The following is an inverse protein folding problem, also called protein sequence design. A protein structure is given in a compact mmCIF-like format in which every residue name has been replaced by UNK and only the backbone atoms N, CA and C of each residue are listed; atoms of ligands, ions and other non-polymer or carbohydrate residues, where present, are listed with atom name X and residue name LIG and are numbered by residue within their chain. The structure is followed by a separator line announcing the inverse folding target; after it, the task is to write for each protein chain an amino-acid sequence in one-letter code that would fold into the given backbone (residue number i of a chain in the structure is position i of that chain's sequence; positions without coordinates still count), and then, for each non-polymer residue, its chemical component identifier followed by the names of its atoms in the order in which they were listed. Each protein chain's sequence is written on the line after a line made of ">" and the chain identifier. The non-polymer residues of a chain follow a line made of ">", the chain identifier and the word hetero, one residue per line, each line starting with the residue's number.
data_IF_412735384396
#
_entry.id   IF_412735384396
#
_cell.length_a   1.000
_cell.length_b   1.000
_cell.length_c   1.000
_cell.angle_alpha   90.00
_cell.angle_beta   90.00
_cell.angle_gamma   90.00
#
_symmetry.space_group_name_H-M   'P 1'
#
loop_
_entity.id
_entity.type
_entity.pdbx_description
1 polymer ?
#
# COMPACT_ATOMS: atom_id res chain seq x y z
N UNK A 1 61.98 29.82 -24.28
CA UNK A 1 61.58 30.45 -22.78
C UNK A 1 60.66 29.21 -22.65
N UNK A 2 61.09 27.83 -21.93
CA UNK A 2 61.63 27.53 -20.77
C UNK A 2 60.55 28.25 -19.37
N UNK A 3 59.47 27.29 -18.81
CA UNK A 3 59.74 26.67 -17.55
C UNK A 3 58.73 25.45 -17.45
N UNK A 4 58.62 23.97 -17.62
CA UNK A 4 58.93 23.25 -16.68
C UNK A 4 58.32 23.36 -15.35
N UNK A 5 57.39 22.91 -15.09
CA UNK A 5 56.48 21.59 -14.31
C UNK A 5 55.78 20.46 -14.09
N UNK A 6 56.68 19.30 -13.80
CA UNK A 6 56.42 18.20 -13.61
C UNK A 6 55.39 18.08 -12.35
N UNK A 7 54.47 17.34 -12.65
CA UNK A 7 53.96 16.64 -11.53
C UNK A 7 53.62 15.11 -12.09
N UNK A 8 54.36 14.43 -12.19
CA UNK A 8 54.01 13.00 -11.99
C UNK A 8 53.81 13.22 -10.69
N UNK A 9 52.61 11.72 -10.36
CA UNK A 9 52.44 10.71 -9.63
C UNK A 9 51.33 9.79 -9.92
N UNK A 10 52.09 8.86 -10.89
CA UNK A 10 50.86 7.84 -11.04
C UNK A 10 50.68 6.60 -9.90
N UNK A 11 49.62 6.77 -9.03
CA UNK A 11 49.06 6.08 -8.41
C UNK A 11 48.47 4.41 -9.24
N UNK A 12 48.84 3.63 -9.79
CA UNK A 12 48.78 2.29 -9.88
C UNK A 12 47.61 1.76 -8.89
N UNK A 13 46.16 1.62 -9.35
CA UNK A 13 45.37 1.04 -8.43
C UNK A 13 45.25 -0.43 -8.70
N UNK A 14 46.24 -1.25 -8.14
CA UNK A 14 46.30 -2.53 -8.09
C UNK A 14 44.91 -2.91 -7.72
N UNK A 15 43.69 -3.46 -8.26
CA UNK A 15 42.71 -4.24 -7.90
C UNK A 15 43.29 -5.31 -7.68
N UNK A 16 42.96 -5.37 -5.73
CA UNK A 16 43.10 -6.79 -5.19
C UNK A 16 41.83 -7.79 -5.56
N UNK A 17 42.02 -8.67 -6.15
CA UNK A 17 40.85 -9.46 -6.21
C UNK A 17 40.10 -10.41 -5.37
N UNK A 18 41.01 -10.61 -4.20
CA UNK A 18 40.58 -11.48 -2.99
C UNK A 18 39.46 -10.94 -2.16
N UNK A 19 38.73 -9.78 -2.17
CA UNK A 19 37.67 -9.43 -1.75
C UNK A 19 35.99 -9.61 -2.42
N UNK A 20 36.31 -10.45 -2.89
CA UNK A 20 35.08 -11.32 -3.37
C UNK A 20 34.07 -12.17 -3.07
N UNK A 21 34.57 -12.34 -1.19
CA UNK A 21 33.54 -13.47 -0.41
C UNK A 21 32.97 -12.60 0.76
N UNK A 22 31.56 -12.60 0.20
CA UNK A 22 30.88 -12.37 1.60
C UNK A 22 30.08 -11.39 1.95
N UNK A 23 29.18 -11.27 0.95
CA UNK A 23 28.29 -9.82 1.53
C UNK A 23 26.23 -10.53 1.05
N UNK A 24 26.48 -11.57 1.12
CA UNK A 24 25.10 -12.45 1.07
C UNK A 24 24.84 -12.22 2.25
N UNK A 25 24.03 -10.83 3.10
CA UNK A 25 23.56 -10.81 3.86
C UNK A 25 22.36 -11.08 4.00
N UNK A 26 21.96 -12.43 4.00
CA UNK A 26 20.44 -13.14 3.99
C UNK A 26 19.96 -12.10 4.93
N UNK A 27 19.02 -11.08 4.87
CA UNK A 27 18.18 -10.30 4.65
C UNK A 27 17.17 -11.34 6.05
N UNK A 28 17.27 -10.74 7.27
CA UNK A 28 16.54 -11.12 8.65
C UNK A 28 15.28 -11.86 7.53
N UNK A 29 14.53 -12.79 7.69
CA UNK A 29 13.09 -13.13 7.37
C UNK A 29 12.41 -12.25 8.24
N UNK A 30 11.69 -11.37 7.81
CA UNK A 30 10.45 -10.17 8.85
C UNK A 30 9.56 -11.56 8.91
N UNK A 31 9.87 -12.14 9.95
CA UNK A 31 9.03 -12.87 10.69
C UNK A 31 7.58 -11.70 11.14
N UNK A 32 7.01 -11.55 10.28
CA UNK A 32 6.03 -10.33 11.29
C UNK A 32 4.99 -11.69 11.68
N UNK A 33 5.45 -12.61 13.01
CA UNK A 33 4.46 -12.75 13.57
C UNK A 33 4.40 -11.42 14.48
N UNK A 34 3.09 -11.09 13.82
CA UNK A 34 1.76 -10.12 14.00
C UNK A 34 1.02 -11.11 14.92
N UNK A 35 0.44 -11.00 16.14
CA UNK A 35 -0.46 -11.71 16.89
C UNK A 35 -1.70 -12.15 16.19
N UNK A 36 -2.41 -13.26 15.67
CA UNK A 36 -3.52 -13.05 15.58
C UNK A 36 -4.65 -12.24 16.07
N UNK A 37 -4.79 -11.02 16.01
CA UNK A 37 -5.30 -10.40 17.09
C UNK A 37 -6.96 -10.33 17.07
N UNK A 38 -7.03 -10.65 15.44
CA UNK A 38 -8.28 -10.90 14.58
C UNK A 38 -9.14 -11.73 15.20
N UNK A 39 -8.16 -12.97 15.52
CA UNK A 39 -8.75 -14.39 15.88
C UNK A 39 -9.49 -14.62 17.38
N UNK A 40 -9.47 -13.48 18.42
CA UNK A 40 -9.62 -13.65 19.75
C UNK A 40 -11.31 -13.11 20.05
N UNK A 41 -11.91 -12.72 18.87
CA UNK A 41 -13.39 -12.10 19.20
C UNK A 41 -14.34 -12.48 18.81
N UNK A 42 -15.27 -13.05 19.19
CA UNK A 42 -16.26 -13.51 18.02
C UNK A 42 -16.90 -12.55 17.51
N UNK A 43 -17.86 -11.59 18.15
CA UNK A 43 -18.08 -10.29 17.18
C UNK A 43 -17.41 -9.89 16.41
N UNK A 44 -16.23 -9.56 16.65
CA UNK A 44 -15.14 -8.97 15.54
C UNK A 44 -15.43 -9.88 14.37
N UNK A 45 -15.04 -11.46 14.44
CA UNK A 45 -14.99 -12.20 13.14
C UNK A 45 -16.60 -12.07 12.60
N UNK A 46 -17.66 -11.83 13.26
CA UNK A 46 -19.16 -11.83 13.05
C UNK A 46 -19.30 -10.47 12.48
N UNK A 47 -19.09 -9.92 12.07
CA UNK A 47 -18.80 -8.36 11.33
C UNK A 47 -17.89 -8.63 10.04
N UNK A 48 -16.34 -8.94 10.49
CA UNK A 48 -16.07 -9.13 9.00
C UNK A 48 -16.35 -9.86 8.03
N UNK A 49 -17.70 -11.16 8.97
CA UNK A 49 -17.85 -12.08 7.91
C UNK A 49 -19.22 -11.68 7.20
N UNK A 50 -20.19 -10.41 8.09
CA UNK A 50 -20.64 -9.78 7.42
C UNK A 50 -20.22 -8.46 5.93
N UNK A 51 -19.68 -8.03 6.55
CA UNK A 51 -18.14 -7.28 5.35
C UNK A 51 -18.30 -8.07 3.91
N UNK A 52 -17.44 -8.99 4.15
CA UNK A 52 -17.09 -10.25 3.05
C UNK A 52 -18.47 -10.65 2.25
N UNK A 53 -19.95 -11.03 3.02
CA UNK A 53 -20.50 -12.19 2.74
C UNK A 53 -21.69 -10.86 1.75
N UNK A 54 -21.63 -9.52 2.28
CA UNK A 54 -21.80 -7.97 1.05
C UNK A 54 -21.43 -7.77 -0.23
N UNK A 55 -19.80 -7.99 0.33
CA UNK A 55 -19.12 -7.29 -0.90
C UNK A 55 -19.13 -8.98 -1.93
N UNK A 56 -19.34 -9.90 -1.60
CA UNK A 56 -19.70 -10.86 -2.18
C UNK A 56 -20.83 -11.15 -3.30
N UNK A 57 -22.08 -10.72 -2.48
CA UNK A 57 -23.50 -10.07 -2.77
C UNK A 57 -23.59 -8.90 -4.17
N UNK A 58 -22.84 -8.05 -3.95
CA UNK A 58 -23.02 -6.86 -4.36
C UNK A 58 -21.65 -6.43 -4.95
N UNK A 59 -21.22 -5.98 -6.26
CA UNK A 59 -20.02 -4.80 -6.62
C UNK A 59 -19.97 -3.89 -5.66
N UNK A 60 -18.98 -3.27 -5.76
CA UNK A 60 -18.80 -1.43 -5.05
C UNK A 60 -19.00 -0.82 -6.31
N UNK A 61 -20.04 -0.24 -6.25
CA UNK A 61 -20.41 0.79 -7.64
C UNK A 61 -20.28 2.65 -7.34
N UNK A 62 -19.64 3.12 -7.91
CA UNK A 62 -19.72 4.76 -7.31
C UNK A 62 -21.25 5.57 -7.65
N UNK A 63 -21.30 6.49 -6.41
CA UNK A 63 -22.09 6.74 -6.59
C UNK A 63 -23.39 6.42 -5.51
N UNK A 64 -22.98 5.29 -5.48
CA UNK A 64 -24.25 4.20 -4.68
C UNK A 64 -24.09 3.55 -3.37
N UNK A 65 -24.50 3.52 -2.32
CA UNK A 65 -24.52 3.77 -0.98
C UNK A 65 -24.01 1.91 -0.75
N UNK A 66 -23.57 1.08 -0.46
CA UNK A 66 -23.20 -0.26 -0.44
C UNK A 66 -23.51 -0.86 1.40
N UNK A 67 -23.88 -1.72 1.49
CA UNK A 67 -24.04 -2.33 2.89
C UNK A 67 -23.08 -2.58 4.01
N UNK A 68 -22.15 -2.93 3.49
CA UNK A 68 -21.23 -3.62 4.15
C UNK A 68 -20.14 -1.89 4.70
N UNK A 69 -21.21 -0.57 4.46
CA UNK A 69 -20.35 0.42 4.66
C UNK A 69 -20.72 0.69 6.48
N UNK A 70 -22.19 -0.03 6.74
CA UNK A 70 -22.49 0.29 8.32
C UNK A 70 -21.77 -0.33 9.45
N UNK A 71 -21.16 -1.50 8.37
CA UNK A 71 -20.59 -3.03 9.20
C UNK A 71 -18.87 -2.65 9.60
N UNK A 72 -18.44 -1.71 8.47
CA UNK A 72 -17.33 -0.98 8.61
C UNK A 72 -17.03 0.01 9.29
N UNK A 73 -18.20 0.83 9.28
CA UNK A 73 -18.06 2.12 10.67
C UNK A 73 -18.47 1.56 11.67
N UNK A 74 -19.27 0.01 12.30
CA UNK A 74 -19.58 0.10 13.30
C UNK A 74 -18.15 -0.80 13.74
N UNK A 75 -17.29 -1.78 12.78
CA UNK A 75 -15.96 -2.44 13.06
C UNK A 75 -15.26 -1.40 13.32
N UNK A 76 -14.85 -0.40 12.41
CA UNK A 76 -13.51 0.74 13.23
C UNK A 76 -13.84 1.66 14.59
N UNK A 77 -15.17 1.70 14.82
CA UNK A 77 -15.53 2.65 15.68
C UNK A 77 -15.56 1.77 17.13
N UNK A 78 -15.61 0.09 16.99
CA UNK A 78 -15.24 -0.50 18.49
C UNK A 78 -13.73 -1.20 18.45
N UNK A 79 -13.80 -1.52 16.79
CA UNK A 79 -12.16 -2.33 17.08
C UNK A 79 -10.85 -1.54 17.23
N UNK A 80 -10.66 -0.11 16.93
CA UNK A 80 -9.43 0.84 17.16
C UNK A 80 -8.62 0.14 15.93
N UNK A 81 -7.16 0.16 16.86
CA UNK A 81 -6.23 -0.52 16.25
C UNK A 81 -6.35 -1.54 15.49
N UNK A 82 -7.14 -2.50 16.17
CA UNK A 82 -7.12 -4.16 15.84
C UNK A 82 -7.42 -4.26 14.75
N UNK A 83 -8.35 -3.42 14.33
CA UNK A 83 -9.76 -3.47 13.40
C UNK A 83 -8.62 -2.24 12.03
N UNK A 84 -7.96 -2.03 12.33
CA UNK A 84 -6.10 -1.16 11.24
C UNK A 84 -6.12 -2.16 10.95
N UNK A 85 -5.15 -3.25 11.92
CA UNK A 85 -4.75 -4.26 10.88
C UNK A 85 -5.27 -5.27 10.73
N UNK A 86 -6.42 -5.70 10.98
CA UNK A 86 -7.03 -6.87 10.36
C UNK A 86 -7.39 -5.96 8.61
N UNK A 87 -8.03 -4.97 8.61
CA UNK A 87 -8.37 -4.32 7.47
C UNK A 87 -7.08 -4.23 6.70
N UNK A 88 -6.01 -4.04 7.05
CA UNK A 88 -4.76 -4.13 6.46
C UNK A 88 -3.98 -5.72 6.09
N UNK A 89 -4.12 -6.17 6.78
CA UNK A 89 -4.19 -7.89 6.65
C UNK A 89 -4.83 -8.30 5.30
N UNK A 90 -6.39 -7.82 5.46
CA UNK A 90 -7.35 -8.26 4.42
C UNK A 90 -6.96 -7.59 3.07
N UNK A 91 -6.58 -6.55 2.72
CA UNK A 91 -6.24 -5.78 1.66
C UNK A 91 -4.77 -7.12 1.19
N UNK A 92 -3.54 -6.77 2.08
CA UNK A 92 -2.16 -7.02 1.49
C UNK A 92 -1.99 -8.73 1.78
N UNK A 93 -2.01 -9.10 2.65
CA UNK A 93 -2.03 -10.82 3.00
C UNK A 93 -2.32 -11.77 2.11
N UNK A 94 -3.28 -11.71 1.55
CA UNK A 94 -3.61 -12.57 0.29
C UNK A 94 -5.06 -13.24 1.03
N UNK A 95 -5.33 -13.20 2.08
CA UNK A 95 -6.20 -13.99 2.95
C UNK A 95 -7.71 -13.48 1.66
N UNK A 96 -8.16 -12.86 1.24
CA UNK A 96 -9.54 -11.93 0.48
C UNK A 96 -8.70 -12.54 -1.15
N UNK A 97 -10.12 -12.74 -1.82
CA UNK A 97 -9.90 -12.82 -3.18
C UNK A 97 -9.39 -11.10 -3.41
N UNK A 98 -8.74 -10.81 -4.93
CA UNK A 98 -8.60 -9.27 -4.99
C UNK A 98 -9.46 -8.44 -5.68
N UNK A 99 -10.09 -9.03 -6.00
CA UNK A 99 -11.65 -8.09 -6.56
C UNK A 99 -12.04 -7.62 -5.36
N UNK A 100 -12.68 -8.71 -4.15
CA UNK A 100 -12.56 -8.43 -2.53
C UNK A 100 -12.00 -7.36 -2.00
N UNK A 101 -10.83 -7.28 -2.27
CA UNK A 101 -10.12 -6.67 -1.68
C UNK A 101 -9.81 -5.46 -2.02
N UNK A 102 -10.44 -5.33 -3.07
CA UNK A 102 -10.05 -3.88 -4.20
C UNK A 102 -11.87 -3.12 -3.71
N UNK A 103 -12.76 -3.73 -3.76
CA UNK A 103 -14.08 -3.50 -3.00
C UNK A 103 -14.05 -3.25 -1.86
N UNK A 104 -13.36 -3.59 -0.84
CA UNK A 104 -12.72 -2.99 0.25
C UNK A 104 -12.31 -2.02 0.55
N UNK A 105 -11.05 -1.87 0.02
CA UNK A 105 -10.53 -0.70 -0.21
C UNK A 105 -11.39 0.56 -0.73
N UNK A 106 -12.06 0.52 -1.68
CA UNK A 106 -12.97 1.56 -2.43
C UNK A 106 -14.06 2.06 -1.14
N UNK A 107 -14.80 1.29 -0.32
CA UNK A 107 -15.47 1.30 0.35
C UNK A 107 -14.59 2.35 1.80
N UNK A 108 -13.04 1.73 2.25
CA UNK A 108 -12.40 2.44 2.90
C UNK A 108 -12.09 4.06 2.26
N UNK A 109 -12.12 4.13 1.13
CA UNK A 109 -11.24 5.38 0.58
C UNK A 109 -12.64 6.70 0.53
N UNK A 110 -13.76 5.88 0.49
CA UNK A 110 -15.47 7.10 1.01
C UNK A 110 -15.04 7.10 2.55
N UNK A 111 -14.52 6.37 3.74
CA UNK A 111 -14.52 6.77 4.38
C UNK A 111 -13.25 7.13 5.64
N UNK A 112 -13.39 8.65 5.44
CA UNK A 112 -11.94 8.76 6.00
C UNK A 112 -11.50 8.73 8.15
N UNK A 113 -11.50 7.49 8.28
CA UNK A 113 -11.95 6.96 9.70
C UNK A 113 -10.65 6.21 10.11
N UNK A 114 -9.70 6.14 9.05
CA UNK A 114 -7.95 5.76 9.36
C UNK A 114 -7.61 7.14 9.66
N UNK A 115 -6.25 7.42 10.45
CA UNK A 115 -5.04 7.76 10.45
C UNK A 115 -4.17 8.46 8.91
N UNK A 116 -3.60 9.48 9.05
CA UNK A 116 -3.05 9.39 7.94
C UNK A 116 -1.66 8.48 7.43
N UNK A 117 -0.98 8.17 8.68
CA UNK A 117 -0.17 6.72 8.49
C UNK A 117 -0.45 5.61 7.93
N UNK A 118 -1.81 5.24 8.84
CA UNK A 118 -2.33 4.10 7.91
C UNK A 118 -2.79 4.11 6.60
N UNK A 119 -3.32 5.19 6.41
CA UNK A 119 -3.75 5.04 4.96
C UNK A 119 -2.36 5.48 4.02
N UNK A 120 -1.63 5.98 3.93
CA UNK A 120 -0.23 5.82 3.30
C UNK A 120 -0.20 4.48 3.13
N UNK A 121 0.30 3.79 4.18
CA UNK A 121 0.81 2.30 4.20
C UNK A 121 -0.04 1.08 3.57
N UNK A 122 -1.82 1.58 3.69
CA UNK A 122 -2.56 0.75 2.88
C UNK A 122 -2.61 1.06 1.07
N UNK A 123 -2.23 2.53 0.80
CA UNK A 123 -2.07 2.60 -0.73
C UNK A 123 -0.49 2.08 -0.91
N UNK A 124 -0.03 2.13 -0.29
CA UNK A 124 1.67 1.39 -0.88
C UNK A 124 1.32 -0.05 -0.93
N UNK A 125 0.65 -0.80 -0.07
CA UNK A 125 0.20 -2.04 -0.21
C UNK A 125 -0.73 -2.39 -1.39
N UNK A 126 -1.74 -1.60 -1.76
CA UNK A 126 -2.43 -1.99 -2.91
C UNK A 126 -1.41 -1.69 -3.84
N UNK A 127 -0.78 -0.43 -4.16
CA UNK A 127 -0.11 -0.28 -5.18
C UNK A 127 0.92 -1.43 -6.03
N UNK A 128 1.42 -1.90 -4.62
CA UNK A 128 2.54 -2.93 -4.64
C UNK A 128 1.23 -4.60 -5.10
N UNK A 129 0.68 -4.51 -5.40
CA UNK A 129 -0.08 -5.57 -6.06
C UNK A 129 -0.15 -6.28 -7.05
N UNK A 130 0.09 -7.25 -7.90
CA UNK A 130 0.00 -7.36 -8.80
C UNK A 130 -1.25 -7.62 -9.61
N UNK A 131 -2.05 -7.30 -9.04
CA UNK A 131 -4.04 -6.97 -9.38
C UNK A 131 -4.19 -5.49 -10.26
N UNK A 132 -4.66 -5.33 -11.35
CA UNK A 132 -4.45 -4.23 -11.50
C UNK A 132 -5.76 -3.77 -10.44
N UNK A 133 -6.89 -4.19 -10.53
CA UNK A 133 -8.12 -3.50 -9.78
C UNK A 133 -7.78 -3.13 -7.83
N UNK A 134 -7.02 -3.89 -7.77
CA UNK A 134 -6.42 -3.56 -6.49
C UNK A 134 -5.57 -2.45 -6.00
N UNK A 135 -4.85 -2.40 -7.43
CA UNK A 135 -3.84 -0.99 -7.83
C UNK A 135 -4.86 0.25 -8.07
N UNK A 136 -5.90 0.68 -9.14
CA UNK A 136 -6.89 1.16 -9.08
C UNK A 136 -7.23 1.92 -8.11
N UNK A 137 -7.97 0.84 -7.18
CA UNK A 137 -9.25 1.25 -5.83
C UNK A 137 -7.38 1.76 -4.88
N UNK A 138 -6.20 1.30 -4.97
CA UNK A 138 -5.47 2.40 -4.07
C UNK A 138 -5.54 3.15 -4.11
N UNK A 139 -4.99 3.98 -6.09
CA UNK A 139 -5.35 5.31 -6.56
C UNK A 139 -6.63 5.77 -6.22
N UNK A 140 -7.80 5.33 -6.21
CA UNK A 140 -9.13 5.98 -6.03
C UNK A 140 -8.78 6.34 -4.47
N UNK A 141 -8.78 5.19 -3.92
CA UNK A 141 -8.77 5.73 -1.97
C UNK A 141 -7.85 6.85 -1.77
N UNK A 142 -6.75 7.08 -2.56
CA UNK A 142 -5.40 8.44 -2.75
C UNK A 142 -6.44 9.54 -2.89
N UNK A 143 -7.04 9.75 -4.06
CA UNK A 143 -7.71 10.85 -4.78
C UNK A 143 -9.16 10.97 -3.16
N UNK A 144 -9.74 10.31 -3.22
CA UNK A 144 -11.53 10.18 -2.48
C UNK A 144 -10.20 11.01 -0.59
N UNK A 145 -9.52 10.65 -0.35
CA UNK A 145 -8.69 10.95 1.29
C UNK A 145 -8.28 12.44 0.78
N UNK A 146 -8.01 12.70 -0.43
CA UNK A 146 -7.79 14.37 -0.20
C UNK A 146 -6.49 14.57 -0.05
N UNK A 147 -5.38 13.49 0.23
CA UNK A 147 -3.86 13.27 1.28
C UNK A 147 -2.48 13.88 0.39
N UNK A 148 -2.35 15.28 0.99
CA UNK A 148 -0.93 15.44 -0.20
C UNK A 148 -0.02 14.42 0.41
N UNK A 149 0.28 13.86 1.49
CA UNK A 149 1.59 13.01 1.43
C UNK A 149 1.33 11.60 0.66
N UNK A 150 0.45 11.21 0.09
CA UNK A 150 -0.20 10.01 -0.71
C UNK A 150 0.82 10.54 -2.53
N UNK A 151 0.87 11.82 -2.84
CA UNK A 151 1.50 12.49 -3.85
C UNK A 151 2.87 10.96 -4.03
N UNK A 152 3.52 11.67 -2.57
CA UNK A 152 5.13 10.54 -2.53
C UNK A 152 4.80 9.56 -3.02
N UNK A 153 4.02 8.90 -2.34
CA UNK A 153 3.71 7.12 -2.74
C UNK A 153 3.29 6.91 -4.52
N UNK A 154 2.63 7.74 -4.78
CA UNK A 154 2.25 7.67 -6.13
C UNK A 154 3.47 7.63 -7.29
N UNK A 155 3.62 8.96 -6.65
CA UNK A 155 5.06 8.47 -7.69
C UNK A 155 6.34 7.97 -7.85
N UNK A 156 6.36 7.49 -6.33
CA UNK A 156 7.39 5.88 -6.13
C UNK A 156 7.19 5.13 -7.12
N UNK A 157 6.32 4.86 -7.85
CA UNK A 157 5.83 3.42 -8.53
C UNK A 157 5.73 4.20 -9.79
N UNK A 158 6.04 3.26 -10.90
CA UNK A 158 6.25 3.22 -12.10
C UNK A 158 4.85 2.59 -12.64
N UNK A 159 3.73 2.53 -13.26
CA UNK A 159 2.53 1.70 -13.69
C UNK A 159 2.80 1.34 -14.73
N UNK A 160 2.72 -0.36 -15.09
CA UNK A 160 2.87 -0.97 -16.39
C UNK A 160 1.34 -0.81 -16.94
N UNK A 161 0.67 -0.38 -16.77
CA UNK A 161 -0.89 -0.33 -17.51
C UNK A 161 -1.00 1.91 -17.21
N UNK A 162 -0.75 1.89 -18.83
CA UNK A 162 -1.05 3.11 -19.58
C UNK A 162 -1.89 4.21 -18.81
N UNK A 163 -3.44 3.50 -18.82
CA UNK A 163 -4.58 4.18 -18.51
C UNK A 163 -4.48 4.51 -16.91
N UNK A 164 -4.23 3.90 -16.09
CA UNK A 164 -3.93 3.71 -14.81
C UNK A 164 -2.30 4.45 -14.38
N UNK A 165 -1.64 4.61 -15.33
CA UNK A 165 -0.45 5.72 -14.86
C UNK A 165 -0.90 7.42 -15.35
N UNK A 166 -1.86 7.41 -16.36
CA UNK A 166 -2.57 8.48 -16.83
C UNK A 166 -3.69 8.84 -15.28
N UNK A 167 -4.32 8.59 -15.20
CA UNK A 167 -5.31 8.35 -13.92
C UNK A 167 -4.23 8.72 -12.73
N UNK A 168 -2.88 7.96 -12.28
CA UNK A 168 -2.37 8.34 -11.44
C UNK A 168 -1.64 9.82 -11.69
N UNK A 169 -0.93 10.33 -12.52
CA UNK A 169 -0.88 11.76 -13.11
C UNK A 169 -2.19 12.53 -12.70
N UNK A 170 -3.02 12.24 -12.97
CA UNK A 170 -4.26 13.42 -12.86
C UNK A 170 -4.33 13.37 -11.22
N UNK A 171 -4.19 12.48 -10.08
CA UNK A 171 -4.93 12.47 -9.14
C UNK A 171 -3.43 13.19 -8.79
N UNK A 172 -2.46 12.75 -8.84
CA UNK A 172 -1.16 13.59 -8.37
C UNK A 172 -1.43 15.33 -8.49
N UNK A 173 -1.80 15.52 -9.79
CA UNK A 173 -2.10 17.27 -9.89
C UNK A 173 -3.16 17.32 -9.06
N UNK A 174 -4.28 16.79 -8.98
CA UNK A 174 -5.37 17.33 -8.60
C UNK A 174 -5.07 17.56 -6.62
N UNK A 175 -3.87 16.67 -6.17
CA UNK A 175 -3.48 16.88 -4.52
C UNK A 175 -2.61 17.99 -4.90
N UNK A 176 -2.31 18.39 -5.54
CA UNK A 176 -0.89 19.29 -5.44
C UNK A 176 -1.33 20.56 -5.91
N UNK A 177 -2.80 21.19 -6.80
CA UNK A 177 -3.30 22.10 -6.72
C UNK A 177 -3.72 22.64 -5.02
#
# INVERSE_FOLDING_TARGET
>A
MELLRDCSESASFQRDPALARSLCGRAPPIRGTAPAASDTQPAFRAVAARIRAALEAEPVEDGSTHPAETDLAEMTRNGGQVAGDWLSGAIAEGGWPRGLAAGLLRLLGRQRIFTGTWRLRVIQLALSSPDIELRDAGVQAAESWGDPAAVQVLRARAEPCAWLADYIERVIRDLTT
#
